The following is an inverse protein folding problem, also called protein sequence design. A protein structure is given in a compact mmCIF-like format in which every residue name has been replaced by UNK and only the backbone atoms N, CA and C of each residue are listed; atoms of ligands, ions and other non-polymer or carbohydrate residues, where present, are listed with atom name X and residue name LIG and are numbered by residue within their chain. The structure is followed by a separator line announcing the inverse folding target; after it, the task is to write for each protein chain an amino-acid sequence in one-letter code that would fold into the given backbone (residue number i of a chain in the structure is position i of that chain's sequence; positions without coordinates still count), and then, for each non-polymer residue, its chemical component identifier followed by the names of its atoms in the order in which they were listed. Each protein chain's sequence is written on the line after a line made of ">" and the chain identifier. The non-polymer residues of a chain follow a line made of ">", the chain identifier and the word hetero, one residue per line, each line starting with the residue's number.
data_IF_211787020893
#
_entry.id   IF_211787020893
#
_cell.length_a   1.000
_cell.length_b   1.000
_cell.length_c   1.000
_cell.angle_alpha   90.00
_cell.angle_beta   90.00
_cell.angle_gamma   90.00
#
_symmetry.space_group_name_H-M   'P 1'
#
loop_
_entity.id
_entity.type
_entity.pdbx_description
1 polymer ?
#
# COMPACT_ATOMS: atom_id res chain seq x y z
N UNK A 1 -1.37 15.55 4.88
CA UNK A 1 -0.40 14.67 4.21
C UNK A 1 0.06 13.41 5.53
N UNK A 2 0.39 12.49 5.42
CA UNK A 2 0.43 11.62 6.39
C UNK A 2 1.66 10.82 6.06
N UNK A 3 3.29 11.19 6.87
CA UNK A 3 4.29 10.71 6.39
C UNK A 3 4.47 9.56 7.65
N UNK A 4 4.88 8.52 6.68
CA UNK A 4 5.19 7.50 8.11
C UNK A 4 6.77 7.45 8.05
N UNK A 5 7.23 7.38 9.39
CA UNK A 5 8.97 7.21 9.45
C UNK A 5 9.27 5.85 10.39
N UNK A 6 9.56 5.24 9.94
CA UNK A 6 10.34 4.01 10.22
C UNK A 6 11.69 4.61 11.36
N UNK A 7 11.99 4.12 12.57
CA UNK A 7 12.83 4.06 13.21
C UNK A 7 14.11 2.81 12.81
N UNK A 8 15.25 2.90 13.61
CA UNK A 8 16.43 1.91 13.01
C UNK A 8 15.73 0.39 14.19
N UNK A 9 14.82 1.08 14.77
CA UNK A 9 14.41 -0.06 15.78
C UNK A 9 13.07 -1.31 15.34
N UNK A 10 13.16 -0.83 13.73
CA UNK A 10 11.90 -1.16 13.39
C UNK A 10 10.93 -1.00 13.58
N UNK A 11 10.51 0.05 14.64
CA UNK A 11 9.32 0.82 14.67
C UNK A 11 8.70 2.05 13.68
N UNK A 12 7.61 1.26 13.44
CA UNK A 12 6.91 2.55 12.21
C UNK A 12 5.98 3.43 12.91
N UNK A 13 6.54 4.91 13.11
CA UNK A 13 5.46 5.97 13.33
C UNK A 13 5.10 6.74 12.35
N UNK A 14 3.40 6.86 12.47
CA UNK A 14 2.91 7.63 11.19
C UNK A 14 3.04 9.28 12.16
N UNK A 15 2.95 10.02 10.99
CA UNK A 15 3.25 11.53 11.74
C UNK A 15 1.82 11.67 10.44
N UNK A 16 1.46 13.02 11.19
CA UNK A 16 0.45 13.62 10.39
C UNK A 16 1.11 15.05 10.43
N UNK A 17 0.95 15.31 9.03
CA UNK A 17 1.85 16.95 8.93
C UNK A 17 0.71 18.19 9.40
N UNK A 18 0.00 18.00 10.05
CA UNK A 18 -1.35 19.06 10.81
C UNK A 18 -0.88 19.19 12.15
N UNK A 19 -0.05 18.27 12.99
CA UNK A 19 0.40 18.39 13.89
C UNK A 19 2.20 19.16 13.95
N UNK A 20 2.09 20.52 14.49
CA UNK A 20 3.49 21.33 14.14
C UNK A 20 4.22 20.82 15.04
N UNK A 21 4.37 19.64 15.66
CA UNK A 21 5.45 18.94 16.71
C UNK A 21 6.38 18.61 15.79
N UNK A 22 7.36 18.92 16.66
CA UNK A 22 9.14 18.36 16.11
C UNK A 22 9.55 16.73 16.02
N UNK A 23 10.44 16.84 15.26
CA UNK A 23 10.78 14.78 15.57
C UNK A 23 11.25 14.66 17.16
N UNK A 24 11.81 16.12 17.70
CA UNK A 24 12.01 15.98 19.14
C UNK A 24 10.76 14.86 20.10
N UNK A 25 9.75 15.39 19.87
CA UNK A 25 8.36 15.26 20.81
C UNK A 25 8.25 13.98 20.50
N UNK A 26 8.82 13.51 19.53
CA UNK A 26 8.64 12.09 19.18
C UNK A 26 9.91 10.96 19.79
N UNK A 27 10.85 11.65 20.10
CA UNK A 27 11.95 11.08 21.00
C UNK A 27 12.72 10.15 19.55
N UNK A 28 12.75 11.02 18.86
CA UNK A 28 13.39 10.22 17.68
C UNK A 28 14.86 10.73 17.82
N UNK A 29 16.52 9.65 17.52
CA UNK A 29 17.35 10.05 17.96
C UNK A 29 18.24 10.71 16.94
N UNK A 30 19.22 11.02 16.80
CA UNK A 30 19.62 12.58 15.64
C UNK A 30 20.39 11.16 14.96
N UNK A 31 21.05 10.18 15.20
CA UNK A 31 21.02 9.05 14.30
C UNK A 31 20.13 8.19 13.55
N UNK A 32 18.88 8.12 13.67
CA UNK A 32 17.87 7.14 13.36
C UNK A 32 17.49 7.59 11.91
N UNK A 33 17.58 6.59 11.22
CA UNK A 33 17.42 6.25 9.42
C UNK A 33 15.84 6.85 9.39
N UNK A 34 15.47 7.74 8.84
CA UNK A 34 14.44 7.75 8.31
C UNK A 34 13.52 8.13 7.03
N UNK A 35 12.60 6.73 6.84
CA UNK A 35 12.22 6.30 5.71
C UNK A 35 10.88 6.74 5.36
N UNK A 36 10.59 7.98 4.21
CA UNK A 36 9.97 8.60 4.30
C UNK A 36 9.04 7.95 2.87
N UNK A 37 8.06 7.69 3.54
CA UNK A 37 6.83 6.53 2.66
C UNK A 37 5.73 7.96 2.45
N UNK A 38 5.44 8.45 1.49
CA UNK A 38 4.28 8.86 0.67
C UNK A 38 3.14 8.14 0.49
N UNK A 39 2.36 7.82 1.29
CA UNK A 39 1.04 7.19 0.65
C UNK A 39 0.23 8.12 -0.22
N UNK A 40 0.04 8.42 -1.44
CA UNK A 40 -1.07 8.57 -2.46
C UNK A 40 -2.21 7.87 -2.25
N UNK A 41 -2.82 8.40 -1.47
CA UNK A 41 -4.53 8.37 -2.02
C UNK A 41 -5.18 9.40 -2.66
N UNK A 42 -5.47 8.90 -3.56
CA UNK A 42 -6.19 9.67 -4.25
C UNK A 42 -5.68 10.05 -5.80
N UNK A 43 -4.79 8.75 -6.83
CA UNK A 43 -4.33 9.29 -8.08
C UNK A 43 -5.40 8.41 -8.80
N UNK A 44 -5.58 9.87 -10.21
CA UNK A 44 -6.46 9.81 -10.95
C UNK A 44 -6.63 8.30 -11.58
N UNK A 45 -7.18 6.91 -11.45
CA UNK A 45 -7.04 6.12 -12.09
C UNK A 45 -7.50 6.13 -13.67
N UNK A 46 -6.98 6.01 -14.76
CA UNK A 46 -7.82 6.10 -16.13
C UNK A 46 -8.42 5.33 -16.54
N UNK A 47 -9.47 5.41 -17.08
CA UNK A 47 -10.46 4.47 -17.31
C UNK A 47 -10.02 2.75 -17.22
N UNK A 48 -8.95 3.25 -18.89
CA UNK A 48 -8.32 2.30 -19.57
C UNK A 48 -7.24 1.15 -18.43
N UNK A 49 -6.77 1.98 -17.47
CA UNK A 49 -5.65 1.56 -16.73
C UNK A 49 -6.85 0.29 -16.03
N UNK A 50 -8.02 1.21 -15.13
CA UNK A 50 -8.81 0.35 -14.53
C UNK A 50 -9.08 -0.62 -15.13
N UNK A 51 -9.70 -0.50 -16.49
CA UNK A 51 -9.89 -2.03 -17.08
C UNK A 51 -8.86 -3.53 -17.18
N UNK A 52 -7.48 -2.76 -16.93
CA UNK A 52 -6.44 -3.29 -17.64
C UNK A 52 -6.19 -3.93 -16.29
N UNK A 53 -6.35 -3.32 -15.05
CA UNK A 53 -6.25 -3.73 -13.20
C UNK A 53 -7.16 -5.08 -13.37
N UNK A 54 -8.40 -4.86 -13.51
CA UNK A 54 -10.01 -5.96 -13.70
C UNK A 54 -9.50 -7.04 -14.53
N UNK A 55 -9.03 -6.93 -15.27
CA UNK A 55 -8.71 -8.21 -16.05
C UNK A 55 -7.76 -8.92 -15.81
N UNK A 56 -6.09 -8.52 -14.73
CA UNK A 56 -5.33 -9.23 -14.48
C UNK A 56 -5.64 -9.41 -12.90
N UNK A 57 -7.02 -9.32 -11.99
CA UNK A 57 -6.50 -8.90 -10.89
C UNK A 57 -7.77 -9.47 -9.99
N UNK A 58 -9.04 -9.30 -10.99
CA UNK A 58 -10.42 -9.66 -10.76
C UNK A 58 -11.16 -10.45 -11.35
N UNK A 59 -11.06 -10.09 -12.85
CA UNK A 59 -11.80 -10.91 -13.43
C UNK A 59 -10.82 -12.27 -13.70
N UNK A 60 -11.35 -13.26 -13.12
CA UNK A 60 -10.95 -14.65 -12.54
C UNK A 60 -11.91 -15.08 -12.06
N UNK A 61 -11.80 -16.50 -12.63
CA UNK A 61 -13.21 -17.62 -11.78
C UNK A 61 -11.86 -18.57 -11.12
N UNK A 62 -12.76 -19.01 -9.94
CA UNK A 62 -12.29 -19.85 -8.66
C UNK A 62 -12.60 -20.93 -8.67
N UNK A 63 -11.88 -21.62 -8.36
CA UNK A 63 -11.97 -23.39 -8.36
C UNK A 63 -12.72 -23.33 -7.02
N UNK A 64 -13.82 -24.26 -7.21
CA UNK A 64 -14.26 -24.42 -5.73
C UNK A 64 -14.17 -25.43 -4.57
N UNK A 65 -13.16 -26.41 -5.46
CA UNK A 65 -12.23 -27.49 -4.70
C UNK A 65 -10.93 -26.93 -4.05
N UNK A 66 -9.60 -26.17 -4.63
CA UNK A 66 -8.58 -25.39 -4.55
C UNK A 66 -8.40 -24.20 -4.15
N UNK A 67 -9.71 -23.35 -4.61
CA UNK A 67 -9.79 -22.02 -4.68
C UNK A 67 -8.84 -21.37 -5.20
N UNK A 68 -8.17 -21.95 -6.17
CA UNK A 68 -7.33 -21.40 -7.62
C UNK A 68 -7.75 -20.80 -8.02
N UNK A 69 -7.02 -19.29 -8.19
CA UNK A 69 -7.47 -18.45 -9.33
C UNK A 69 -7.19 -19.00 -10.63
N UNK A 70 -8.27 -18.66 -11.81
CA UNK A 70 -8.48 -19.45 -12.72
C UNK A 70 -8.16 -18.04 -13.76
N UNK A 71 -7.88 -18.83 -15.09
CA UNK A 71 -8.34 -17.45 -16.50
C UNK A 71 -10.21 -17.77 -16.91
N UNK A 72 -10.48 -16.83 -16.83
CA UNK A 72 -12.04 -16.67 -17.56
C UNK A 72 -12.90 -18.16 -18.13
N UNK A 73 -11.79 -18.19 -18.66
CA UNK A 73 -12.34 -19.22 -20.09
C UNK A 73 -11.70 -20.94 -19.55
N UNK A 74 -10.88 -20.87 -18.18
CA UNK A 74 -10.91 -21.90 -17.85
C UNK A 74 -12.23 -23.09 -17.91
N UNK A 75 -11.71 -24.82 -18.82
CA UNK A 75 -12.79 -25.27 -18.66
C UNK A 75 -12.61 -26.36 -17.90
N UNK A 76 -11.06 -26.57 -17.22
CA UNK A 76 -11.02 -27.79 -16.49
C UNK A 76 -11.04 -27.04 -14.92
N UNK A 77 -11.63 -27.54 -14.35
CA UNK A 77 -11.42 -26.59 -12.74
C UNK A 77 -11.50 -27.60 -11.22
#
# INVERSE_FOLDING_TARGET
>A
MQIFVKTLTGKTITLELKDGRTLADYNIQKESTLHLVLRLRGGIIVPSLMALARKYNQEKMICRKCYARLHPRAINF
#
